data_IF_490446665123
#
_entry.id   IF_490446665123
#
_cell.length_a   1.000
_cell.length_b   1.000
_cell.length_c   1.000
_cell.angle_alpha   90.00
_cell.angle_beta   90.00
_cell.angle_gamma   90.00
#
_symmetry.space_group_name_H-M   'P 1'
#
loop_
_entity.id
_entity.type
_entity.pdbx_description
1 polymer ?
#
# COMPACT_ATOMS: atom_id res chain seq x y z
N UNK A 1 33.99 -37.38 -22.58
CA UNK A 1 34.13 -36.08 -23.41
C UNK A 1 35.21 -35.81 -24.06
N UNK A 2 35.33 -35.28 -25.69
CA UNK A 2 36.50 -35.41 -26.32
C UNK A 2 37.43 -33.83 -26.02
N UNK A 3 38.44 -34.50 -26.42
CA UNK A 3 39.50 -33.52 -25.38
C UNK A 3 39.58 -32.34 -26.04
N UNK A 4 38.74 -31.46 -26.93
CA UNK A 4 38.33 -30.38 -27.52
C UNK A 4 37.25 -30.22 -27.68
N UNK A 5 36.40 -30.22 -26.70
CA UNK A 5 35.35 -29.81 -26.51
C UNK A 5 34.95 -29.22 -24.87
N UNK A 6 34.40 -27.88 -24.68
CA UNK A 6 33.90 -27.43 -23.51
C UNK A 6 32.87 -26.87 -23.70
N UNK A 7 32.13 -27.06 -22.36
CA UNK A 7 30.43 -26.39 -22.61
C UNK A 7 30.84 -25.03 -21.75
N UNK A 8 30.44 -24.06 -22.15
CA UNK A 8 30.62 -22.75 -22.02
C UNK A 8 29.00 -21.92 -22.03
N UNK A 9 28.78 -21.68 -20.21
CA UNK A 9 27.77 -21.09 -19.99
C UNK A 9 27.80 -19.48 -19.42
N UNK A 10 27.45 -18.59 -20.50
CA UNK A 10 27.25 -17.47 -20.33
C UNK A 10 26.20 -16.85 -18.68
N UNK A 11 26.81 -16.60 -17.89
CA UNK A 11 26.36 -15.89 -16.51
C UNK A 11 25.56 -14.32 -16.76
N UNK A 12 25.04 -13.87 -17.95
CA UNK A 12 24.28 -12.62 -17.78
C UNK A 12 23.39 -12.09 -16.70
N UNK A 13 23.13 -12.54 -16.37
CA UNK A 13 22.61 -12.60 -14.99
C UNK A 13 23.54 -12.21 -13.40
N UNK A 14 24.75 -12.76 -13.72
CA UNK A 14 25.46 -12.85 -12.40
C UNK A 14 26.43 -11.45 -12.48
N UNK A 15 26.80 -11.22 -14.04
CA UNK A 15 27.41 -10.13 -14.58
C UNK A 15 26.70 -8.87 -14.91
N UNK A 16 25.46 -8.84 -14.79
CA UNK A 16 24.64 -7.27 -14.35
C UNK A 16 24.60 -7.20 -13.23
N UNK A 17 24.01 -8.10 -11.75
CA UNK A 17 24.16 -7.88 -10.60
C UNK A 17 25.82 -7.24 -9.72
N UNK A 18 26.72 -8.06 -10.63
CA UNK A 18 28.13 -7.44 -9.85
C UNK A 18 28.33 -6.12 -10.22
N UNK A 19 27.86 -6.02 -11.49
CA UNK A 19 27.54 -4.31 -12.27
C UNK A 19 26.59 -3.08 -11.15
N UNK A 20 25.72 -3.82 -11.49
CA UNK A 20 24.42 -3.28 -10.54
C UNK A 20 24.06 -2.75 -8.69
N UNK A 21 24.80 -4.02 -7.90
CA UNK A 21 25.13 -3.74 -6.42
C UNK A 21 25.80 -2.90 -6.25
N UNK A 22 26.96 -2.63 -6.54
CA UNK A 22 28.24 -1.57 -6.20
C UNK A 22 27.93 -0.55 -6.90
N UNK A 23 27.28 0.36 -7.69
CA UNK A 23 26.37 1.24 -8.24
C UNK A 23 25.58 1.50 -6.62
N UNK A 24 24.39 0.52 -6.61
CA UNK A 24 23.20 0.53 -5.56
C UNK A 24 23.87 1.26 -4.21
N UNK A 25 25.23 0.64 -3.94
CA UNK A 25 25.72 0.34 -2.86
C UNK A 25 26.21 1.88 -2.16
N UNK A 26 26.99 2.36 -3.59
CA UNK A 26 27.48 3.26 -3.91
C UNK A 26 26.84 4.82 -3.36
N UNK A 27 25.09 4.42 -4.29
CA UNK A 27 24.64 5.88 -4.35
C UNK A 27 23.90 6.30 -2.82
N UNK A 28 24.04 7.77 -2.85
CA UNK A 28 23.19 8.58 -1.91
C UNK A 28 21.73 7.84 -1.80
N UNK A 29 21.45 8.02 -0.85
CA UNK A 29 19.55 7.19 -0.46
C UNK A 29 18.94 8.76 -0.37
N UNK A 30 17.92 9.14 -1.51
CA UNK A 30 17.16 10.51 -1.02
C UNK A 30 15.78 10.16 -0.38
N UNK A 31 15.16 11.07 0.57
CA UNK A 31 14.20 10.85 1.29
C UNK A 31 13.03 10.65 0.69
N UNK A 32 12.20 9.78 0.74
CA UNK A 32 10.71 8.78 -0.02
C UNK A 32 9.75 10.11 0.46
N UNK A 33 9.76 11.16 -0.21
CA UNK A 33 9.25 12.04 -0.10
C UNK A 33 8.22 12.16 -1.63
N UNK A 34 7.01 12.89 -1.80
CA UNK A 34 6.00 12.96 -2.87
C UNK A 34 6.90 13.97 -3.77
N UNK A 35 7.56 14.98 -3.40
CA UNK A 35 8.24 15.79 -4.24
C UNK A 35 9.47 14.71 -4.61
N UNK A 36 10.17 14.62 -4.14
CA UNK A 36 11.26 13.49 -5.23
C UNK A 36 10.92 12.52 -5.37
N UNK A 37 9.66 11.18 -5.22
CA UNK A 37 8.98 10.57 -6.25
C UNK A 37 8.86 11.20 -7.60
N UNK A 38 8.18 11.81 -7.64
CA UNK A 38 7.33 12.57 -8.93
C UNK A 38 8.72 13.11 -9.89
N UNK A 39 9.62 13.31 -9.38
CA UNK A 39 10.86 13.98 -10.26
C UNK A 39 11.29 12.30 -11.27
N UNK A 40 11.42 11.42 -10.85
CA UNK A 40 11.96 10.48 -11.16
C UNK A 40 10.71 9.71 -12.61
N UNK A 41 11.25 9.33 -13.55
CA UNK A 41 11.39 8.92 -14.80
C UNK A 41 9.43 7.32 -14.45
N UNK A 42 8.43 7.71 -15.20
CA UNK A 42 7.92 6.28 -15.27
C UNK A 42 8.23 5.36 -16.14
N UNK A 43 9.62 4.96 -15.85
CA UNK A 43 10.01 3.92 -16.53
C UNK A 43 10.06 2.76 -16.15
N UNK A 44 10.53 1.41 -16.08
CA UNK A 44 11.14 -0.23 -16.04
C UNK A 44 12.23 -0.39 -15.31
N UNK A 45 12.41 -0.59 -13.75
CA UNK A 45 13.22 -0.43 -13.10
C UNK A 45 13.52 -1.11 -11.65
N UNK A 46 14.76 -1.20 -10.89
CA UNK A 46 14.60 -1.48 -9.42
C UNK A 46 14.69 -0.47 -8.83
N UNK A 47 14.30 -0.57 -7.51
CA UNK A 47 14.54 0.36 -6.36
C UNK A 47 14.39 -0.25 -5.01
N UNK A 48 15.34 0.37 -3.87
CA UNK A 48 15.44 -0.16 -2.60
C UNK A 48 14.85 1.04 -1.99
N UNK A 49 14.24 0.38 -0.63
CA UNK A 49 13.87 1.29 0.86
C UNK A 49 14.61 1.09 1.52
N UNK A 50 15.50 1.99 2.06
CA UNK A 50 15.94 2.33 2.90
C UNK A 50 15.45 3.02 4.21
N UNK A 51 15.87 2.44 5.73
CA UNK A 51 15.40 2.52 6.62
C UNK A 51 16.66 2.55 7.98
N UNK A 52 16.87 3.50 8.55
CA UNK A 52 17.68 3.33 9.31
C UNK A 52 19.14 2.51 9.04
N UNK A 53 19.29 3.31 7.82
CA UNK A 53 20.88 2.70 6.86
C UNK A 53 20.60 1.51 6.15
N UNK A 54 19.69 1.02 6.78
CA UNK A 54 19.61 -0.71 5.78
C UNK A 54 18.20 -1.11 4.74
N UNK A 55 18.79 -1.66 4.23
CA UNK A 55 17.73 -1.87 2.80
C UNK A 55 16.85 -2.96 3.36
N UNK A 56 15.86 -2.26 3.59
CA UNK A 56 14.19 -2.82 4.29
C UNK A 56 13.64 -3.63 2.95
N UNK A 57 13.25 -3.13 1.86
CA UNK A 57 12.55 -4.18 0.84
C UNK A 57 13.43 -3.61 -0.51
N UNK A 58 13.37 -4.35 -1.48
CA UNK A 58 13.29 -4.32 -2.89
C UNK A 58 12.06 -4.17 -3.77
N UNK A 59 11.59 -3.51 -4.29
CA UNK A 59 10.92 -3.71 -5.82
C UNK A 59 11.17 -3.16 -6.66
N UNK A 60 10.30 -3.98 -7.85
CA UNK A 60 10.59 -3.43 -9.19
C UNK A 60 9.66 -3.16 -10.15
N UNK A 61 9.69 -2.50 -11.29
CA UNK A 61 8.34 -1.74 -12.07
C UNK A 61 8.71 -2.29 -13.41
N UNK A 62 7.62 -2.65 -14.07
CA UNK A 62 7.70 -2.93 -15.41
C UNK A 62 7.27 -1.10 -16.35
N UNK A 63 7.10 -1.10 -17.64
CA UNK A 63 6.97 0.06 -18.22
C UNK A 63 5.97 0.93 -18.15
N UNK A 64 5.01 0.00 -18.01
CA UNK A 64 3.52 0.23 -17.71
C UNK A 64 3.37 1.08 -16.40
N UNK A 65 3.46 0.53 -14.84
CA UNK A 65 3.84 1.33 -13.93
C UNK A 65 4.97 2.12 -13.54
N UNK A 66 5.91 2.26 -14.25
CA UNK A 66 7.18 2.69 -13.84
C UNK A 66 7.19 3.11 -12.27
N UNK A 67 8.70 4.00 -12.39
CA UNK A 67 9.24 3.96 -10.66
C UNK A 67 8.52 5.24 -10.22
N UNK A 68 8.33 6.38 -10.59
CA UNK A 68 7.66 7.77 -10.33
C UNK A 68 5.78 6.67 -9.42
N UNK A 69 5.45 6.20 -10.54
CA UNK A 69 3.90 5.82 -9.94
C UNK A 69 3.97 4.91 -8.46
N UNK A 70 4.95 3.93 -8.72
CA UNK A 70 5.58 2.86 -7.41
C UNK A 70 6.03 3.46 -6.64
N UNK A 71 6.80 4.45 -7.27
CA UNK A 71 7.76 5.28 -5.28
C UNK A 71 6.01 5.78 -4.59
N UNK A 72 5.58 6.15 -5.77
CA UNK A 72 4.69 7.57 -5.02
C UNK A 72 3.54 7.04 -4.29
N UNK A 73 3.20 5.85 -4.71
CA UNK A 73 2.20 4.93 -3.74
C UNK A 73 3.26 4.26 -2.83
N UNK A 74 4.45 4.04 -2.67
CA UNK A 74 4.69 4.06 -1.39
C UNK A 74 4.98 5.15 -0.17
N UNK A 75 5.00 5.73 -0.93
CA UNK A 75 5.24 7.13 0.09
C UNK A 75 3.52 6.78 0.79
N UNK A 76 2.94 6.78 0.40
CA UNK A 76 1.21 6.91 0.85
C UNK A 76 1.23 6.22 1.86
N UNK A 77 2.11 4.52 1.46
CA UNK A 77 1.97 3.24 2.22
C UNK A 77 2.81 3.99 3.80
N UNK A 78 3.64 4.89 3.96
CA UNK A 78 4.30 5.32 4.74
C UNK A 78 3.37 6.56 6.06
N UNK A 79 2.60 7.27 5.27
CA UNK A 79 1.56 7.92 5.46
C UNK A 79 0.79 7.52 6.51
N UNK A 80 0.03 8.15 7.90
CA UNK A 80 -0.79 7.97 8.89
C UNK A 80 -0.29 6.49 9.23
N UNK A 81 0.75 5.96 9.66
CA UNK A 81 1.19 4.94 10.01
C UNK A 81 1.90 5.31 12.02
N UNK A 82 1.73 4.70 12.58
CA UNK A 82 2.48 4.49 13.93
C UNK A 82 4.28 4.20 13.66
N UNK A 83 4.80 4.88 14.91
CA UNK A 83 6.58 4.24 14.31
C UNK A 83 7.24 4.58 12.99
N UNK A 84 6.57 5.43 12.11
CA UNK A 84 7.24 5.16 10.80
C UNK A 84 6.85 6.99 10.16
N UNK A 85 7.28 7.92 9.87
CA UNK A 85 6.83 8.49 9.14
C UNK A 85 7.60 8.59 7.22
N UNK A 86 7.41 8.71 6.27
CA UNK A 86 7.60 9.09 4.91
C UNK A 86 9.23 9.34 4.89
N UNK A 87 9.24 10.41 5.41
CA UNK A 87 10.47 10.88 5.66
C UNK A 87 11.94 10.01 6.25
N UNK A 88 11.47 9.23 7.23
CA UNK A 88 12.13 8.22 8.16
C UNK A 88 13.02 6.93 6.73
N UNK A 89 12.23 7.01 5.88
CA UNK A 89 12.64 5.76 4.97
C UNK A 89 13.11 7.05 3.26
N UNK A 90 14.41 6.10 3.32
CA UNK A 90 14.81 6.88 1.81
C UNK A 90 14.67 5.58 0.84
N UNK A 91 14.77 6.13 -0.28
CA UNK A 91 14.91 4.87 -1.50
C UNK A 91 16.16 5.53 -2.44
N UNK A 92 16.41 4.60 -2.96
CA UNK A 92 17.23 4.46 -4.49
C UNK A 92 16.74 3.54 -5.62
N UNK A 93 17.02 4.19 -6.92
CA UNK A 93 15.69 3.35 -8.01
C UNK A 93 17.06 3.79 -8.97
N UNK A 94 17.00 2.82 -9.32
CA UNK A 94 18.14 2.18 -10.82
C UNK A 94 16.90 2.00 -12.24
N UNK A 95 17.09 2.99 -13.39
CA UNK A 95 16.00 2.54 -14.26
C UNK A 95 17.08 1.24 -15.32
N UNK A 96 16.17 0.24 -15.40
CA UNK A 96 16.76 -0.86 -16.26
C UNK A 96 16.45 -0.57 -17.78
N UNK A 97 17.44 -0.49 -18.83
CA UNK A 97 17.15 0.03 -20.34
C UNK A 97 17.47 -0.93 -20.76
N UNK A 98 17.64 -2.25 -20.66
CA UNK A 98 17.93 -3.68 -21.51
C UNK A 98 17.39 -5.04 -20.59
N UNK A 99 16.92 -5.71 -20.78
CA UNK A 99 16.80 -6.96 -19.94
C UNK A 99 15.51 -7.00 -19.13
N UNK A 100 14.07 -6.81 -19.72
CA UNK A 100 13.02 -6.80 -18.95
C UNK A 100 12.83 -7.96 -18.43
N UNK A 101 13.01 -8.99 -19.27
CA UNK A 101 13.11 -10.46 -18.41
C UNK A 101 12.94 -11.25 -17.83
N UNK A 102 14.58 -10.39 -17.04
CA UNK A 102 15.66 -11.03 -15.86
C UNK A 102 14.97 -10.58 -14.42
N UNK A 103 14.65 -11.74 -13.37
CA UNK A 103 14.30 -11.82 -12.26
C UNK A 103 15.13 -10.89 -11.38
N UNK A 104 16.06 -9.21 -11.48
CA UNK A 104 16.80 -9.32 -10.92
C UNK A 104 15.99 -9.13 -9.43
N UNK A 105 15.00 -8.83 -8.77
CA UNK A 105 14.37 -8.82 -7.94
C UNK A 105 14.40 -9.55 -6.87
N UNK A 106 14.44 -10.86 -7.29
CA UNK A 106 14.92 -11.87 -6.05
C UNK A 106 16.26 -12.47 -5.93
N UNK A 107 17.05 -11.83 -6.64
CA UNK A 107 18.78 -11.28 -6.65
C UNK A 107 18.90 -10.62 -5.90
N UNK A 108 18.54 -9.50 -5.91
CA UNK A 108 18.67 -7.93 -4.95
C UNK A 108 17.76 -8.58 -3.73
N UNK A 109 16.95 -9.45 -3.57
CA UNK A 109 16.04 -9.37 -2.15
C UNK A 109 17.17 -10.33 -1.36
N UNK A 110 17.49 -11.72 -2.35
CA UNK A 110 18.52 -12.61 -1.83
C UNK A 110 19.40 -11.53 -0.74
N UNK A 111 20.32 -10.80 -2.04
CA UNK A 111 21.27 -10.00 -1.29
C UNK A 111 21.41 -9.46 -0.22
N UNK A 112 20.05 -8.24 -0.35
CA UNK A 112 20.30 -7.49 0.75
C UNK A 112 19.34 -7.92 2.31
N UNK A 113 18.58 -9.22 2.16
CA UNK A 113 18.08 -10.10 2.95
C UNK A 113 16.94 -8.88 3.56
N UNK A 114 16.44 -8.32 2.71
CA UNK A 114 14.94 -8.02 3.15
C UNK A 114 14.17 -8.12 3.69
N UNK A 115 13.31 -7.59 4.86
CA UNK A 115 12.26 -7.95 5.83
C UNK A 115 10.96 -7.73 5.51
N UNK A 116 10.95 -6.54 4.38
CA UNK A 116 9.44 -6.16 4.24
C UNK A 116 9.11 -6.60 3.12
N UNK A 117 9.65 -7.25 2.74
CA UNK A 117 9.48 -8.42 0.98
C UNK A 117 8.73 -9.36 1.48
N UNK A 118 7.64 -9.45 0.80
CA UNK A 118 6.86 -10.98 1.52
C UNK A 118 5.92 -10.72 2.82
N UNK A 119 6.21 -9.02 3.49
CA UNK A 119 5.75 -9.17 4.98
C UNK A 119 4.16 -8.42 5.04
N UNK A 120 3.45 -8.21 3.92
CA UNK A 120 2.77 -7.57 3.47
C UNK A 120 2.49 -5.93 3.04
N UNK A 121 3.44 -5.76 2.96
CA UNK A 121 4.14 -4.29 2.43
C UNK A 121 3.79 -4.36 1.04
N UNK A 122 4.46 -4.93 -0.17
CA UNK A 122 4.32 -5.03 -1.33
C UNK A 122 2.51 -5.55 -1.87
N UNK A 123 1.77 -5.94 -0.41
CA UNK A 123 0.83 -6.93 -0.88
C UNK A 123 -0.42 -5.91 -1.47
N UNK A 124 -0.89 -6.17 -3.09
CA UNK A 124 -2.17 -6.07 -3.14
C UNK A 124 -3.01 -6.12 -2.29
N UNK A 125 -4.61 -5.42 -1.95
CA UNK A 125 -5.83 -6.12 -1.10
C UNK A 125 -5.99 -7.41 -1.56
N UNK A 126 -6.49 -8.12 -1.06
CA UNK A 126 -6.68 -9.64 -1.49
C UNK A 126 -7.83 -9.42 -1.70
N UNK A 127 -9.29 -9.02 -1.02
CA UNK A 127 -10.58 -8.56 -1.44
C UNK A 127 -11.32 -9.50 -0.09
N UNK A 128 -12.70 -9.01 0.46
CA UNK A 128 -13.29 -9.42 1.73
C UNK A 128 -13.44 -10.64 1.39
N UNK A 129 -13.40 -11.12 2.79
CA UNK A 129 -13.38 -13.02 3.46
C UNK A 129 -11.76 -13.17 4.02
N UNK A 130 -11.17 -12.51 3.28
CA UNK A 130 -9.41 -12.40 4.02
C UNK A 130 -9.55 -12.11 5.42
N UNK A 131 -9.96 -11.33 5.98
CA UNK A 131 -9.94 -10.93 7.75
C UNK A 131 -10.15 -12.48 7.98
N UNK A 132 -10.90 -13.27 7.73
CA UNK A 132 -11.50 -14.38 8.66
C UNK A 132 -10.40 -15.54 8.67
N UNK A 133 -9.93 -15.22 8.01
CA UNK A 133 -8.60 -16.02 7.64
C UNK A 133 -6.86 -15.95 7.77
N UNK A 134 -7.07 -14.08 8.09
CA UNK A 134 -6.71 -13.42 8.43
C UNK A 134 -5.56 -14.23 9.88
N UNK A 135 -3.85 -14.48 9.32
CA UNK A 135 -2.90 -14.84 10.32
C UNK A 135 -2.50 -13.52 11.23
N UNK A 136 -2.11 -13.47 12.71
CA UNK A 136 -1.96 -12.64 13.35
C UNK A 136 -1.35 -11.32 12.66
N UNK A 137 -1.54 -10.33 12.95
CA UNK A 137 -0.50 -9.22 12.06
C UNK A 137 1.37 -9.72 12.28
N UNK A 138 1.73 -9.42 11.35
CA UNK A 138 3.24 -10.19 11.16
C UNK A 138 3.77 -9.07 10.42
N UNK A 139 5.38 -8.72 10.37
CA UNK A 139 5.96 -8.20 9.86
C UNK A 139 5.64 -6.74 9.29
N UNK A 140 5.46 -6.15 8.60
CA UNK A 140 5.37 -4.54 8.08
C UNK A 140 4.29 -4.07 8.98
N UNK A 141 2.83 -4.31 8.59
CA UNK A 141 1.85 -3.72 9.28
C UNK A 141 1.51 -4.26 10.83
N UNK A 142 2.25 -5.21 11.18
CA UNK A 142 2.33 -5.38 12.55
C UNK A 142 3.27 -4.18 13.62
N UNK A 143 4.44 -3.95 12.78
CA UNK A 143 5.52 -3.30 13.40
C UNK A 143 5.02 -2.04 13.15
N UNK A 144 4.27 -1.51 12.08
CA UNK A 144 3.81 0.07 11.60
C UNK A 144 2.29 0.10 11.48
N UNK A 145 1.23 -0.11 12.28
CA UNK A 145 0.24 -0.44 12.12
C UNK A 145 -0.42 1.22 11.62
N UNK A 146 -1.43 1.10 10.54
CA UNK A 146 -2.31 2.40 10.39
C UNK A 146 -2.59 2.93 11.52
N UNK A 147 -2.89 4.39 11.52
CA UNK A 147 -2.98 5.05 12.80
C UNK A 147 -4.62 5.80 12.44
N UNK A 148 -5.81 5.58 12.37
CA UNK A 148 -6.77 5.85 12.12
C UNK A 148 -7.62 7.19 13.36
N UNK A 149 -6.56 7.72 14.74
CA UNK A 149 -6.53 8.45 15.07
C UNK A 149 -5.93 9.76 14.86
N UNK A 150 -5.21 9.76 13.39
CA UNK A 150 -4.59 11.21 12.54
C UNK A 150 -5.84 12.18 12.24
N UNK A 151 -5.35 13.04 12.37
CA UNK A 151 -6.38 13.95 11.56
C UNK A 151 -6.49 13.82 10.20
N UNK A 152 -7.32 13.87 9.10
CA UNK A 152 -7.65 14.27 7.72
C UNK A 152 -7.74 15.49 7.66
N UNK A 153 -7.20 15.82 6.16
CA UNK A 153 -7.63 17.01 6.21
C UNK A 153 -7.82 17.31 4.53
N UNK A 154 -8.47 16.19 3.91
CA UNK A 154 -9.22 16.04 2.57
C UNK A 154 -10.41 16.07 2.58
N UNK A 155 -11.02 16.05 3.46
CA UNK A 155 -12.83 15.79 3.93
C UNK A 155 -13.40 17.37 3.45
N UNK A 156 -14.19 16.94 2.97
CA UNK A 156 -15.05 18.41 2.73
C UNK A 156 -16.07 18.49 3.97
N UNK A 157 -15.86 19.62 4.74
CA UNK A 157 -16.93 19.79 5.92
C UNK A 157 -18.34 20.51 5.36
N UNK A 158 -19.43 20.34 6.01
CA UNK A 158 -20.55 20.72 6.06
C UNK A 158 -21.71 19.11 5.83
N UNK A 159 -22.72 19.63 5.09
CA UNK A 159 -23.81 18.30 4.79
C UNK A 159 -23.34 17.81 3.61
N UNK A 160 -23.34 16.19 3.52
CA UNK A 160 -22.93 15.18 2.66
C UNK A 160 -24.08 13.68 2.87
N UNK A 161 -23.74 13.09 1.83
CA UNK A 161 -24.30 11.65 2.47
C UNK A 161 -23.31 10.61 2.63
N UNK A 162 -23.63 9.69 3.25
CA UNK A 162 -22.96 8.83 3.71
C UNK A 162 -22.16 8.23 2.74
N UNK A 163 -22.54 7.56 1.23
CA UNK A 163 -22.02 7.72 0.37
C UNK A 163 -20.73 8.32 -0.13
N UNK A 164 -21.36 9.86 -0.31
CA UNK A 164 -20.02 10.64 -0.77
C UNK A 164 -18.62 10.24 0.39
N UNK A 165 -19.34 10.89 1.96
CA UNK A 165 -17.99 10.74 2.68
C UNK A 165 -17.32 9.44 2.62
N UNK A 166 -17.79 7.91 2.42
CA UNK A 166 -17.20 6.84 2.43
C UNK A 166 -16.17 6.71 0.78
N UNK A 167 -16.85 7.85 -0.53
CA UNK A 167 -15.93 7.99 -1.40
C UNK A 167 -14.72 8.93 -1.26
N UNK A 168 -14.47 9.66 -0.65
CA UNK A 168 -13.64 10.89 -0.51
C UNK A 168 -13.05 10.22 0.83
N UNK A 169 -13.57 8.84 1.63
CA UNK A 169 -12.85 8.22 2.73
C UNK A 169 -11.99 7.18 1.77
N UNK A 170 -12.29 6.47 1.13
CA UNK A 170 -11.67 5.69 -0.07
C UNK A 170 -10.61 5.84 -1.15
N UNK A 171 -10.87 7.45 -1.29
CA UNK A 171 -9.74 7.96 -2.51
C UNK A 171 -8.69 8.55 -1.60
N UNK A 172 -9.04 9.75 -0.41
CA UNK A 172 -7.86 10.11 0.39
C UNK A 172 -6.90 9.20 1.50
N UNK A 173 -7.76 8.19 1.88
CA UNK A 173 -6.85 7.61 2.66
C UNK A 173 -6.10 6.89 2.06
N UNK A 174 -4.42 6.76 3.11
CA UNK A 174 -3.29 6.21 2.50
C UNK A 174 -3.45 4.90 2.60
N UNK A 175 -4.43 4.60 3.62
CA UNK A 175 -4.31 2.72 3.40
C UNK A 175 -5.79 2.18 2.76
N UNK A 176 -5.93 1.05 2.81
CA UNK A 176 -6.99 0.40 2.43
C UNK A 176 -8.47 0.86 3.32
N UNK A 177 -9.73 1.47 2.73
CA UNK A 177 -10.92 0.96 3.00
C UNK A 177 -11.45 0.28 2.13
N UNK A 178 -12.32 -0.85 2.63
CA UNK A 178 -13.04 -1.41 2.11
C UNK A 178 -14.64 -1.14 2.96
N UNK A 179 -15.62 -1.68 2.25
CA UNK A 179 -17.25 -1.05 2.63
C UNK A 179 -17.70 -2.03 1.33
N UNK A 180 -19.21 -2.26 2.02
CA UNK A 180 -20.06 -3.30 1.34
C UNK A 180 -20.82 -2.62 0.03
N UNK A 181 -20.87 -2.98 -0.94
CA UNK A 181 -20.97 -2.74 -2.13
C UNK A 181 -22.34 -3.07 -2.63
N UNK A 182 -23.40 -2.91 -3.27
CA UNK A 182 -24.35 -4.03 -4.05
C UNK A 182 -24.16 -5.60 -4.67
N UNK A 183 -24.68 -6.26 -4.00
CA UNK A 183 -24.67 -7.96 -4.12
C UNK A 183 -24.18 -7.25 -5.42
N UNK A 184 -22.97 -8.65 -5.67
CA UNK A 184 -22.15 -8.53 -7.92
C UNK A 184 -21.56 -7.15 -8.36
N UNK A 185 -21.70 -6.53 -7.34
CA UNK A 185 -20.83 -4.92 -7.35
C UNK A 185 -19.04 -6.10 -7.57
N UNK A 186 -18.34 -5.63 -8.67
CA UNK A 186 -16.93 -6.49 -9.20
C UNK A 186 -16.18 -4.93 -9.41
N UNK A 187 -15.10 -4.91 -9.06
CA UNK A 187 -13.83 -3.94 -9.77
C UNK A 187 -13.12 -3.20 -9.06
N UNK A 188 -12.47 -2.22 -8.96
CA UNK A 188 -12.08 -1.35 -8.00
C UNK A 188 -12.51 0.05 -8.50
N UNK A 189 -13.57 -0.18 -9.24
CA UNK A 189 -14.47 1.29 -9.22
C UNK A 189 -15.66 1.35 -9.09
N UNK A 190 -16.23 -0.15 -8.40
CA UNK A 190 -17.87 -0.06 -8.44
C UNK A 190 -18.19 0.31 -7.42
N UNK A 191 -17.51 1.12 -6.45
CA UNK A 191 -17.86 1.85 -5.55
C UNK A 191 -18.58 2.57 -5.44
N UNK A 192 -18.15 3.76 -7.39
CA UNK A 192 -18.75 4.76 -7.34
C UNK A 192 -20.03 5.13 -7.76
N UNK A 193 -20.17 3.18 -8.48
CA UNK A 193 -21.20 3.51 -9.81
C UNK A 193 -22.74 2.44 -8.92
N UNK A 194 -22.07 1.97 -7.96
CA UNK A 194 -22.65 0.43 -7.18
C UNK A 194 -22.71 0.40 -5.83
N UNK A 195 -23.13 2.00 -4.93
CA UNK A 195 -23.30 1.92 -3.38
C UNK A 195 -24.22 1.07 -3.28
N UNK A 196 -23.91 0.30 -1.42
CA UNK A 196 -24.97 -0.20 -0.58
C UNK A 196 -26.35 0.60 -1.03
N UNK A 197 -27.45 -0.36 -1.02
CA UNK A 197 -29.11 0.76 -1.35
C UNK A 197 -28.72 1.81 0.24
N UNK A 198 -28.19 0.88 1.44
CA UNK A 198 -28.38 2.01 2.32
C UNK A 198 -27.47 3.48 2.78
N UNK A 199 -26.64 3.36 1.54
CA UNK A 199 -25.63 4.65 2.01
C UNK A 199 -26.05 6.29 0.69
N UNK A 200 -26.63 5.90 -0.58
CA UNK A 200 -26.51 7.08 -1.14
C UNK A 200 -27.54 8.22 -0.31
N UNK A 201 -28.81 7.84 -0.26
CA UNK A 201 -29.65 8.74 0.38
C UNK A 201 -29.39 8.94 2.44
N UNK A 202 -28.48 8.47 2.40
CA UNK A 202 -28.78 8.70 4.16
C UNK A 202 -28.21 9.82 4.54
N UNK A 203 -28.54 10.96 4.95
CA UNK A 203 -28.14 12.34 5.30
C UNK A 203 -27.06 12.17 6.28
N UNK A 204 -25.53 13.34 6.28
CA UNK A 204 -25.18 13.39 7.24
C UNK A 204 -24.19 14.77 7.60
N UNK A 205 -24.07 14.80 8.50
CA UNK A 205 -22.96 16.49 8.79
C UNK A 205 -21.49 16.21 8.97
N UNK A 206 -20.58 16.61 8.05
CA UNK A 206 -19.26 16.50 8.45
C UNK A 206 -19.17 17.46 9.67
N UNK A 207 -17.99 17.69 10.33
CA UNK A 207 -17.91 18.89 11.32
C UNK A 207 -16.97 19.95 10.58
N UNK A 208 -16.80 20.84 10.77
CA UNK A 208 -15.82 22.04 10.62
C UNK A 208 -14.29 21.93 11.40
N UNK A 209 -13.82 22.11 11.13
CA UNK A 209 -12.54 21.21 11.97
C UNK A 209 -11.95 19.99 11.22
N UNK A 210 -10.64 19.68 11.75
CA UNK A 210 -10.07 18.35 11.60
C UNK A 210 -10.64 17.07 12.12
N UNK A 211 -11.23 16.44 11.28
CA UNK A 211 -12.19 14.60 12.11
C UNK A 211 -10.87 14.02 11.40
N UNK A 212 -10.24 12.90 12.46
CA UNK A 212 -10.08 11.11 12.12
C UNK A 212 -11.17 10.17 11.71
N UNK A 213 -10.02 9.38 11.06
CA UNK A 213 -10.63 8.54 10.41
C UNK A 213 -11.69 7.87 10.96
N UNK A 214 -11.43 7.47 12.69
CA UNK A 214 -11.93 7.42 13.31
C UNK A 214 -13.64 7.72 13.93
N UNK A 215 -13.37 8.99 13.77
CA UNK A 215 -14.66 10.05 13.92
C UNK A 215 -15.42 10.19 12.47
N UNK A 216 -14.63 9.93 11.69
CA UNK A 216 -15.07 9.84 10.55
C UNK A 216 -16.14 8.74 10.24
N UNK A 217 -15.67 7.33 10.62
CA UNK A 217 -16.56 5.93 10.48
C UNK A 217 -17.94 6.02 11.99
N UNK A 218 -17.21 6.85 12.62
CA UNK A 218 -18.16 6.83 13.54
C UNK A 218 -19.89 7.30 13.22
N UNK A 219 -19.31 8.90 12.22
CA UNK A 219 -20.48 9.49 12.16
C UNK A 219 -21.20 8.63 10.97
N UNK A 220 -20.40 7.83 10.10
CA UNK A 220 -21.22 6.51 8.98
C UNK A 220 -22.11 5.74 9.47
N UNK A 221 -21.34 5.55 10.97
CA UNK A 221 -22.26 4.38 11.58
C UNK A 221 -23.30 5.11 12.27
N UNK A 222 -22.93 5.86 12.80
CA UNK A 222 -24.95 6.73 13.64
C UNK A 222 -25.47 7.31 12.35
N UNK A 223 -25.07 7.57 11.09
CA UNK A 223 -26.08 7.56 10.35
C UNK A 223 -27.14 6.69 9.58
N UNK A 224 -26.33 5.44 9.50
CA UNK A 224 -26.20 3.85 8.59
C UNK A 224 -27.73 3.42 9.53
N UNK A 225 -28.39 2.64 8.87
CA UNK A 225 -29.33 1.24 9.48
C UNK A 225 -28.78 0.54 10.45
N UNK A 226 -29.66 -0.18 11.48
CA UNK A 226 -28.94 -0.96 12.14
C UNK A 226 -28.49 -2.22 11.58
N UNK A 227 -27.65 -2.80 11.97
CA UNK A 227 -26.46 -3.67 11.44
C UNK A 227 -25.41 -3.74 10.81
N UNK A 228 -24.89 -2.27 10.85
CA UNK A 228 -23.75 -2.09 10.38
C UNK A 228 -22.52 -2.14 10.77
N UNK A 229 -21.70 -2.50 10.90
CA UNK A 229 -20.21 -2.59 11.48
C UNK A 229 -18.70 -2.21 10.83
N UNK A 230 -18.33 -1.30 11.46
CA UNK A 230 -17.03 -0.96 11.23
C UNK A 230 -16.20 -1.48 12.14
N UNK A 231 -14.71 -2.03 11.14
CA UNK A 231 -13.56 -2.77 12.03
C UNK A 231 -12.24 -2.15 11.34
N UNK A 232 -11.42 -1.93 12.73
CA UNK A 232 -10.39 -1.58 12.31
C UNK A 232 -9.56 -2.83 12.58
N UNK A 233 -8.54 -3.11 11.24
CA UNK A 233 -7.28 -3.54 11.40
C UNK A 233 -6.01 -2.89 11.50
N UNK A 234 -4.51 -3.53 11.91
CA UNK A 234 -3.50 -3.00 11.55
C UNK A 234 -2.89 -2.57 10.40
N UNK A 235 -3.67 -3.17 9.37
CA UNK A 235 -3.69 -2.49 7.49
C UNK A 235 -4.41 -1.76 7.13
N UNK A 236 -5.69 -1.89 7.61
CA UNK A 236 -6.75 -1.78 7.06
C UNK A 236 -8.10 -0.97 7.64
N UNK A 237 -9.16 -0.60 7.14
CA UNK A 237 -10.41 0.06 7.99
C UNK A 237 -11.54 -1.34 6.63
N UNK A 238 -12.69 -1.83 7.36
CA UNK A 238 -13.40 -2.23 6.63
C UNK A 238 -15.09 -1.79 7.00
N UNK A 239 -16.38 -2.00 6.41
CA UNK A 239 -17.55 -1.38 6.86
C UNK A 239 -18.26 -2.15 6.22
N UNK A 240 -18.84 -3.13 6.89
CA UNK A 240 -19.79 -4.04 6.47
C UNK A 240 -20.91 -4.11 6.87
N UNK A 241 -22.24 -4.86 6.49
CA UNK A 241 -23.59 -4.99 7.14
C UNK A 241 -23.50 -6.27 7.69
N UNK A 242 -22.62 -6.54 8.90
CA UNK A 242 -23.17 -8.41 9.26
C UNK A 242 -22.68 -7.51 10.99
N UNK A 243 -22.51 -8.64 11.80
CA UNK A 243 -22.33 -8.60 13.65
C UNK A 243 -21.07 -9.58 13.27
N UNK A 244 -19.57 -9.29 13.50
CA UNK A 244 -18.88 -10.52 13.11
C UNK A 244 -17.46 -10.00 14.36
N UNK A 245 -17.29 -11.32 15.12
CA UNK A 245 -16.01 -11.13 15.58
C UNK A 245 -14.95 -11.47 14.60
N UNK A 246 -13.97 -10.28 14.87
CA UNK A 246 -12.84 -10.75 13.85
C UNK A 246 -11.58 -10.55 15.43
N UNK A 247 -11.00 -11.90 14.63
CA UNK A 247 -10.22 -12.23 15.43
C UNK A 247 -8.86 -11.24 15.88
N UNK A 248 -8.65 -10.31 15.13
CA UNK A 248 -7.41 -9.14 14.50
C UNK A 248 -8.18 -8.24 14.42
N UNK A 249 -9.06 -7.82 14.45
CA UNK A 249 -9.98 -6.38 13.65
C UNK A 249 -10.38 -5.86 15.12
N UNK A 250 -10.60 -4.89 15.58
CA UNK A 250 -10.91 -4.39 16.90
C UNK A 250 -12.56 -3.20 15.80
N UNK A 251 -13.38 -3.49 16.68
CA UNK A 251 -14.54 -2.51 16.32
C UNK A 251 -14.80 -0.92 16.45
N UNK A 252 -15.16 0.11 15.80
CA UNK A 252 -14.65 0.97 15.82
C UNK A 252 -15.85 1.98 16.76
#
# INVERSE_FOLDING_TARGET
MADGFIAFELDLMGAVLDQLIPILDKMEGEPLTRAAAQLLPDAQGVYLLIHQGQVHYVGKTDAEAGLRTRLTRHVAKFEQRDNIVPADVQFKAAQILVLTAMDIESKLINHYRTDWNGSGFGSNDPGRQRETTAKPPQGFDARFPINIDLPLDFLVAGPTTVHDLLMQLKLGLPYTLRYELEPGAKGSHSFRSRPHPDMPGVPLTVPVGPITARQAMQLVLGALPHGWQATYFASHLILYKENRAYTHGMPI
#
